data_IF_944911662348
#
_entry.id   IF_944911662348
#
_cell.length_a   1.000
_cell.length_b   1.000
_cell.length_c   1.000
_cell.angle_alpha   90.00
_cell.angle_beta   90.00
_cell.angle_gamma   90.00
#
_symmetry.space_group_name_H-M   'P 1'
#
loop_
_entity.id
_entity.type
_entity.pdbx_description
1 polymer ?
#
# COMPACT_ATOMS: atom_id res chain seq x y z
N UNK A 1 -22.00 -16.68 -3.59
CA UNK A 1 -21.94 -15.26 -3.03
C UNK A 1 -20.62 -14.29 -3.81
N UNK A 2 -20.83 -13.69 -4.26
CA UNK A 2 -19.58 -12.51 -4.71
C UNK A 2 -19.04 -11.43 -3.75
N UNK A 3 -17.35 -11.61 -3.33
CA UNK A 3 -17.09 -11.27 -2.82
C UNK A 3 -16.23 -9.81 -2.94
N UNK A 4 -16.50 -8.77 -2.61
CA UNK A 4 -15.64 -7.51 -2.58
C UNK A 4 -15.61 -6.71 -0.75
N UNK A 5 -14.94 -7.35 -0.25
CA UNK A 5 -14.46 -7.33 1.19
C UNK A 5 -13.20 -6.70 0.89
N UNK A 6 -12.01 -7.18 -0.05
CA UNK A 6 -10.82 -6.93 0.09
C UNK A 6 -10.28 -7.14 -1.41
N UNK A 7 -9.26 -6.97 -1.67
CA UNK A 7 -8.30 -7.11 -2.77
C UNK A 7 -7.07 -7.93 -3.47
N UNK A 8 -7.70 -9.21 -2.21
CA UNK A 8 -6.59 -9.94 -1.77
C UNK A 8 -7.17 -11.10 -1.81
N UNK A 9 -8.29 -11.67 -2.47
CA UNK A 9 -9.32 -12.73 -1.75
C UNK A 9 -8.92 -13.81 -3.08
N UNK A 10 -8.40 -13.81 -4.37
CA UNK A 10 -8.04 -14.59 -5.27
C UNK A 10 -6.34 -14.73 -5.07
N UNK A 11 -6.21 -16.10 -5.51
CA UNK A 11 -4.44 -16.15 -5.79
C UNK A 11 -3.85 -15.45 -7.00
N UNK A 12 -2.50 -16.07 -7.91
CA UNK A 12 -2.20 -14.98 -8.52
C UNK A 12 -2.89 -14.94 -9.70
N UNK A 13 -2.45 -13.79 -10.34
CA UNK A 13 -2.87 -13.70 -11.58
C UNK A 13 -1.90 -15.23 -12.73
N UNK A 14 -2.70 -15.11 -13.89
CA UNK A 14 -2.23 -16.68 -14.52
C UNK A 14 -0.80 -16.59 -15.14
N UNK A 15 -0.63 -15.07 -15.25
CA UNK A 15 0.61 -15.43 -15.97
C UNK A 15 1.88 -15.58 -15.15
N UNK A 16 1.32 -15.41 -13.42
CA UNK A 16 2.68 -15.90 -12.74
C UNK A 16 2.36 -17.15 -11.85
N UNK A 17 1.40 -17.85 -12.05
CA UNK A 17 1.45 -18.92 -12.04
C UNK A 17 1.95 -19.96 -13.17
N UNK A 18 2.15 -20.01 -14.22
CA UNK A 18 2.82 -20.12 -15.33
C UNK A 18 4.04 -20.16 -15.14
N UNK A 19 4.59 -18.76 -15.08
CA UNK A 19 6.08 -18.77 -14.41
C UNK A 19 6.64 -19.46 -13.24
N UNK A 20 5.57 -19.00 -12.45
CA UNK A 20 6.01 -20.07 -11.22
C UNK A 20 6.42 -21.61 -11.60
N UNK A 21 5.37 -22.30 -12.03
CA UNK A 21 5.30 -23.35 -13.19
C UNK A 21 6.66 -24.10 -13.87
N UNK A 22 6.62 -23.19 -14.72
CA UNK A 22 8.10 -23.52 -15.56
C UNK A 22 9.49 -23.58 -14.93
N UNK A 23 9.27 -22.39 -14.08
CA UNK A 23 10.70 -22.56 -13.26
C UNK A 23 10.55 -23.71 -12.60
N UNK A 24 9.95 -24.27 -11.68
CA UNK A 24 9.47 -25.19 -10.25
C UNK A 24 11.02 -26.25 -10.34
N UNK A 25 11.06 -26.65 -11.59
CA UNK A 25 12.17 -27.71 -10.94
C UNK A 25 13.68 -27.25 -10.92
N UNK A 26 13.77 -26.05 -11.61
CA UNK A 26 15.14 -25.24 -12.45
C UNK A 26 15.83 -25.36 -11.15
N UNK A 27 17.13 -25.78 -10.31
CA UNK A 27 18.03 -25.49 -9.39
C UNK A 27 18.59 -24.13 -9.59
N UNK A 28 18.56 -23.15 -8.42
CA UNK A 28 18.87 -21.57 -8.37
C UNK A 28 20.00 -21.78 -7.15
N UNK A 29 20.67 -20.83 -6.81
CA UNK A 29 20.84 -20.70 -5.87
C UNK A 29 19.59 -19.66 -4.60
N UNK A 30 19.68 -20.02 -3.48
CA UNK A 30 19.05 -19.40 -2.44
C UNK A 30 19.22 -18.38 -2.20
N UNK A 31 17.84 -17.45 -1.04
CA UNK A 31 17.92 -16.69 -0.64
C UNK A 31 18.19 -15.38 -1.27
N UNK A 32 17.61 -15.31 -2.52
CA UNK A 32 17.08 -13.97 -3.91
C UNK A 32 18.11 -13.67 -4.29
N UNK A 33 19.56 -14.53 -4.23
CA UNK A 33 20.57 -14.16 -4.99
C UNK A 33 20.38 -14.88 -6.33
N UNK A 34 19.59 -15.41 -6.52
CA UNK A 34 18.88 -16.37 -8.08
C UNK A 34 19.06 -15.23 -9.49
N UNK A 35 18.92 -15.77 -10.10
CA UNK A 35 18.79 -15.54 -11.45
C UNK A 35 17.96 -14.53 -12.36
N UNK A 36 16.72 -14.68 -11.06
CA UNK A 36 14.69 -14.62 -11.39
C UNK A 36 14.90 -13.27 -10.94
N UNK A 37 15.46 -13.18 -9.06
CA UNK A 37 15.25 -12.16 -8.21
C UNK A 37 16.09 -11.27 -9.34
N UNK A 38 17.27 -11.28 -9.78
CA UNK A 38 18.14 -10.11 -10.53
C UNK A 38 17.22 -9.92 -11.57
N UNK A 39 16.52 -10.51 -12.35
CA UNK A 39 16.36 -10.28 -13.42
C UNK A 39 15.22 -8.77 -13.37
N UNK A 40 14.05 -9.39 -11.90
CA UNK A 40 13.16 -8.50 -11.29
C UNK A 40 13.72 -7.46 -10.64
N UNK A 41 14.83 -7.60 -10.24
CA UNK A 41 15.38 -5.88 -9.62
C UNK A 41 15.69 -5.15 -10.77
N UNK A 42 16.25 -5.48 -11.94
CA UNK A 42 16.44 -5.19 -12.87
C UNK A 42 15.13 -4.21 -13.80
N UNK A 43 14.18 -5.01 -13.69
CA UNK A 43 13.12 -4.80 -14.20
C UNK A 43 11.94 -3.31 -13.43
N UNK A 44 12.30 -3.94 -12.23
CA UNK A 44 11.63 -3.12 -11.28
C UNK A 44 12.55 -1.36 -11.20
N UNK A 45 13.97 -1.84 -11.73
CA UNK A 45 14.53 -0.37 -11.73
C UNK A 45 14.96 0.56 -13.25
N UNK A 46 14.50 -0.51 -13.73
CA UNK A 46 14.02 0.06 -14.85
C UNK A 46 13.00 0.84 -15.41
N UNK A 47 11.75 0.78 -14.31
CA UNK A 47 10.44 0.95 -14.46
C UNK A 47 10.17 1.95 -13.69
N UNK A 48 11.03 2.66 -12.50
CA UNK A 48 11.01 3.36 -11.31
C UNK A 48 12.58 4.26 -12.52
N UNK A 49 13.28 4.40 -13.26
CA UNK A 49 14.29 4.98 -13.72
C UNK A 49 15.19 5.10 -12.63
N UNK A 50 15.28 4.20 -11.90
CA UNK A 50 16.58 4.52 -10.53
C UNK A 50 17.38 3.05 -10.67
N UNK A 51 18.91 3.33 -11.98
CA UNK A 51 19.64 2.08 -11.49
C UNK A 51 20.56 1.92 -10.57
N UNK A 52 20.44 3.16 -9.71
CA UNK A 52 21.23 3.07 -8.70
C UNK A 52 20.61 2.44 -7.39
N UNK A 53 19.72 2.29 -7.27
CA UNK A 53 18.29 1.76 -6.31
C UNK A 53 19.02 0.44 -6.14
N UNK A 54 18.25 0.04 -4.78
CA UNK A 54 18.41 -1.23 -4.09
C UNK A 54 16.64 -1.72 -4.28
N UNK A 55 16.83 -3.16 -4.35
CA UNK A 55 15.46 -3.72 -4.68
C UNK A 55 15.48 -4.73 -3.60
N UNK A 56 14.67 -5.27 -2.83
CA UNK A 56 14.62 -6.52 -1.93
C UNK A 56 13.07 -7.07 -2.01
N UNK A 57 13.24 -8.03 -1.93
CA UNK A 57 11.84 -8.46 -1.66
C UNK A 57 11.65 -8.88 -0.53
N UNK A 58 10.49 -9.37 0.46
CA UNK A 58 9.44 -9.53 0.97
C UNK A 58 8.24 -10.48 1.08
N UNK A 59 8.05 -10.88 2.04
CA UNK A 59 6.77 -11.27 1.37
C UNK A 59 5.34 -10.85 1.88
N UNK A 60 4.83 -9.60 2.56
CA UNK A 60 4.11 -9.17 3.00
C UNK A 60 4.08 -7.83 3.61
N UNK A 61 3.31 -6.77 3.56
CA UNK A 61 3.03 -5.53 4.08
C UNK A 61 3.57 -5.13 5.57
N UNK A 62 3.29 -5.68 6.42
CA UNK A 62 3.46 -5.98 7.54
C UNK A 62 4.99 -6.45 7.99
N UNK A 63 5.68 -7.45 7.53
CA UNK A 63 7.01 -7.44 7.21
C UNK A 63 7.55 -6.43 6.63
N UNK A 64 7.37 -5.90 5.75
CA UNK A 64 8.09 -4.59 5.05
C UNK A 64 8.28 -3.84 6.20
N UNK A 65 7.18 -3.31 6.27
CA UNK A 65 6.87 -2.11 7.27
C UNK A 65 8.20 -2.43 8.63
N UNK A 66 7.83 -3.58 9.62
CA UNK A 66 8.85 -3.80 10.46
C UNK A 66 9.89 -3.40 10.06
N UNK A 67 10.27 -4.44 8.83
CA UNK A 67 12.23 -4.43 8.06
C UNK A 67 12.82 -2.88 8.02
N UNK A 68 11.73 -2.07 7.40
CA UNK A 68 11.82 -0.89 6.98
C UNK A 68 12.50 -0.03 8.03
N UNK A 69 11.34 0.12 9.26
CA UNK A 69 11.86 0.87 10.40
C UNK A 69 12.38 0.62 11.07
N UNK A 70 12.96 -0.64 11.80
CA UNK A 70 14.06 -0.81 12.33
C UNK A 70 15.19 -0.76 11.53
N UNK A 71 15.30 -0.74 10.59
CA UNK A 71 16.74 -0.80 9.87
C UNK A 71 17.29 0.98 9.72
N UNK A 72 16.22 1.63 9.82
CA UNK A 72 16.12 3.32 9.79
C UNK A 72 16.10 3.70 11.02
N UNK A 73 15.77 3.21 12.12
CA UNK A 73 15.63 4.29 13.36
C UNK A 73 16.37 3.51 14.81
N UNK A 74 17.10 4.83 14.48
CA UNK A 74 17.73 4.34 16.25
C UNK A 74 17.29 3.85 17.85
N UNK A 75 17.52 3.35 18.52
CA UNK A 75 16.26 2.64 19.26
C UNK A 75 15.60 3.79 20.33
N UNK A 76 15.84 4.84 20.68
CA UNK A 76 14.92 6.35 20.59
C UNK A 76 14.29 6.99 19.92
N UNK A 77 14.12 6.35 18.87
CA UNK A 77 13.34 6.72 17.64
C UNK A 77 11.99 6.59 17.58
N UNK A 78 10.84 7.26 16.70
CA UNK A 78 10.11 6.57 16.69
C UNK A 78 9.48 7.16 15.38
N UNK A 79 8.39 6.44 14.85
CA UNK A 79 8.28 7.02 12.95
C UNK A 79 7.04 7.62 13.36
N UNK A 80 7.07 8.59 12.50
CA UNK A 80 5.76 10.23 12.25
C UNK A 80 4.49 9.33 11.36
N UNK A 81 3.93 9.34 11.43
CA UNK A 81 2.43 8.11 11.02
C UNK A 81 1.15 8.97 10.82
N UNK A 82 -0.13 9.07 9.87
CA UNK A 82 -0.94 9.31 10.28
C UNK A 82 -1.88 8.62 11.00
N UNK A 83 -2.37 9.06 11.81
CA UNK A 83 -3.50 8.09 13.25
C UNK A 83 -4.17 7.10 12.77
N UNK A 84 -4.59 7.25 11.15
CA UNK A 84 -5.16 6.05 10.81
C UNK A 84 -4.66 5.43 9.77
N UNK A 85 -2.83 5.66 9.91
CA UNK A 85 -2.00 5.03 9.11
C UNK A 85 -2.14 3.52 9.02
N UNK A 86 -1.51 2.26 8.47
CA UNK A 86 -1.75 0.95 8.62
C UNK A 86 -0.74 0.97 9.53
N UNK A 87 0.58 1.41 10.02
CA UNK A 87 1.19 0.77 10.97
C UNK A 87 0.98 1.00 12.10
N UNK A 88 -0.03 1.90 12.57
CA UNK A 88 -0.58 2.26 13.98
C UNK A 88 -2.08 1.52 13.99
N UNK A 89 -2.87 1.12 12.90
CA UNK A 89 -4.11 0.96 13.19
C UNK A 89 -4.46 -1.18 13.13
N UNK A 90 -3.29 -1.76 12.17
CA UNK A 90 -3.62 -2.55 11.23
C UNK A 90 -2.64 -3.67 11.71
N UNK A 91 -1.22 -3.34 12.21
CA UNK A 91 -0.22 -4.12 12.68
C UNK A 91 -0.24 -4.76 13.85
N UNK A 92 -1.20 -4.57 14.72
CA UNK A 92 -1.69 -5.23 16.21
C UNK A 92 -0.12 -5.18 17.08
N UNK A 93 0.27 -3.63 16.93
CA UNK A 93 1.66 -3.62 17.47
C UNK A 93 3.15 -4.11 17.15
N UNK A 94 2.62 -4.33 15.92
CA UNK A 94 4.15 -4.82 15.04
C UNK A 94 5.37 -3.37 15.03
N UNK A 95 4.92 -2.64 15.08
CA UNK A 95 5.79 -1.53 15.02
C UNK A 95 6.79 -1.24 16.31
N UNK A 96 5.82 -1.44 17.39
CA UNK A 96 6.21 -1.59 18.88
C UNK A 96 7.30 -2.68 19.20
N UNK A 97 6.65 -3.52 18.76
CA UNK A 97 7.61 -5.00 18.83
C UNK A 97 8.62 -4.93 17.92
N UNK A 98 9.58 -3.80 17.68
CA UNK A 98 10.79 -3.49 17.40
C UNK A 98 11.31 -2.96 18.01
N UNK A 99 10.92 -2.48 19.19
CA UNK A 99 11.23 -1.21 20.18
C UNK A 99 10.87 0.14 19.17
N UNK A 100 10.18 0.41 18.29
CA UNK A 100 9.89 1.46 18.29
C UNK A 100 8.54 2.22 18.60
N UNK A 101 8.16 3.70 18.37
CA UNK A 101 7.31 4.64 18.99
C UNK A 101 6.63 4.52 17.77
N UNK A 102 4.97 4.38 17.33
CA UNK A 102 4.37 4.94 16.51
C UNK A 102 3.96 6.35 16.90
N UNK A 103 4.49 7.73 16.45
CA UNK A 103 4.16 8.64 16.80
C UNK A 103 3.26 9.24 15.73
N UNK A 104 1.93 9.42 16.10
CA UNK A 104 0.77 10.15 15.17
C UNK A 104 0.43 11.46 15.11
N UNK A 105 0.13 11.66 14.02
CA UNK A 105 -0.72 12.75 13.48
C UNK A 105 -1.95 12.96 13.51
N UNK A 106 -2.29 13.72 13.67
CA UNK A 106 -4.13 14.11 13.37
C UNK A 106 -4.34 13.83 11.93
N UNK A 107 -5.34 13.45 11.01
CA UNK A 107 -5.91 13.53 9.82
C UNK A 107 -7.76 13.77 9.43
N UNK A 108 -7.71 13.90 8.46
CA UNK A 108 -9.11 13.92 8.26
C UNK A 108 -9.57 12.66 6.90
N UNK A 109 -8.23 12.96 6.27
CA UNK A 109 -8.15 11.69 4.79
C UNK A 109 -7.50 11.19 4.74
N UNK A 110 -6.78 10.73 5.93
CA UNK A 110 -5.43 9.76 5.76
C UNK A 110 -3.93 10.45 5.41
N UNK A 111 -4.22 11.56 5.27
CA UNK A 111 -2.87 12.46 4.55
C UNK A 111 -2.14 13.14 5.82
N UNK A 112 -1.08 13.03 6.28
CA UNK A 112 -0.43 13.78 7.00
C UNK A 112 0.33 15.01 5.94
N UNK A 113 0.42 16.57 6.21
CA UNK A 113 1.07 17.20 5.64
C UNK A 113 2.59 17.96 6.04
N UNK A 114 3.36 18.18 5.22
CA UNK A 114 4.64 18.80 5.69
C UNK A 114 4.42 20.07 6.33
N UNK A 115 3.37 20.50 6.72
CA UNK A 115 3.22 21.54 8.01
C UNK A 115 3.17 21.03 9.26
N UNK A 116 2.25 19.72 9.18
CA UNK A 116 2.78 18.95 10.73
C UNK A 116 3.56 18.30 11.15
N UNK A 117 4.22 17.96 9.62
CA UNK A 117 5.27 17.33 10.44
C UNK A 117 6.31 18.27 10.86
N UNK A 118 6.46 19.49 9.70
CA UNK A 118 7.51 20.40 10.78
C UNK A 118 7.16 21.14 11.89
N UNK A 119 5.23 21.15 12.28
CA UNK A 119 5.53 21.47 14.02
C UNK A 119 6.06 20.34 14.60
N UNK A 120 5.27 19.25 14.50
CA UNK A 120 5.84 18.52 15.49
C UNK A 120 7.71 18.60 15.93
N UNK A 121 8.50 18.38 14.68
CA UNK A 121 9.83 18.48 15.06
C UNK A 121 10.08 19.96 15.40
N UNK A 122 9.98 21.06 15.47
CA UNK A 122 10.26 22.02 16.37
C UNK A 122 9.26 21.96 17.43
N UNK A 123 8.21 21.62 17.61
CA UNK A 123 7.57 21.46 19.50
C UNK A 123 8.96 20.64 20.04
N UNK A 124 9.52 19.52 19.74
CA UNK A 124 10.24 18.32 20.47
C UNK A 124 11.58 19.10 20.18
N UNK A 125 11.70 19.48 19.22
CA UNK A 125 12.95 20.73 19.35
C UNK A 125 13.38 21.40 20.27
N UNK A 126 12.53 22.05 20.82
CA UNK A 126 12.27 23.07 21.47
C UNK A 126 11.51 23.28 23.00
N UNK A 127 10.94 21.64 23.43
CA UNK A 127 10.30 21.15 24.47
C UNK A 127 11.70 20.55 25.36
N UNK A 128 11.62 21.44 26.52
CA UNK A 128 12.24 21.22 27.86
C UNK A 128 13.08 20.28 28.51
N UNK A 129 12.24 19.02 27.79
CA UNK A 129 12.35 17.81 28.32
C UNK A 129 12.39 17.04 27.40
N UNK A 130 13.07 17.30 26.15
CA UNK A 130 13.20 16.79 24.84
C UNK A 130 13.87 15.21 25.02
N UNK A 131 14.76 15.25 25.73
CA UNK A 131 15.67 14.08 25.83
C UNK A 131 14.87 12.56 26.26
N UNK A 132 13.57 13.10 27.13
CA UNK A 132 12.83 12.34 28.05
C UNK A 132 11.62 11.42 26.91
N UNK A 133 11.25 12.75 25.54
CA UNK A 133 10.38 12.39 24.63
C UNK A 133 11.14 11.36 23.15
N UNK A 134 10.27 10.79 23.04
CA UNK A 134 10.89 10.17 21.85
C UNK A 134 11.10 10.68 20.76
N UNK A 135 12.36 10.75 20.16
CA UNK A 135 12.60 11.30 18.90
C UNK A 135 12.27 11.46 17.34
N UNK A 136 11.42 11.86 17.01
CA UNK A 136 11.21 11.37 15.80
C UNK A 136 12.50 11.45 14.88
N UNK A 137 12.23 10.08 14.01
CA UNK A 137 13.57 9.81 13.42
C UNK A 137 12.90 9.52 11.92
N UNK A 138 12.10 9.09 11.11
CA UNK A 138 11.72 9.18 9.96
C UNK A 138 9.87 9.41 10.26
N UNK A 139 9.47 9.95 8.73
CA UNK A 139 8.19 9.72 8.22
C UNK A 139 7.69 8.23 7.16
N UNK A 140 6.77 7.89 8.01
CA UNK A 140 5.65 7.51 7.27
C UNK A 140 4.25 7.46 6.55
N UNK A 141 4.27 7.64 5.11
CA UNK A 141 2.91 7.83 4.56
C UNK A 141 2.60 6.07 3.55
N UNK A 142 1.38 6.29 3.91
CA UNK A 142 0.83 4.96 2.69
C UNK A 142 0.44 5.87 1.91
N UNK A 143 0.64 5.32 0.12
CA UNK A 143 0.18 5.71 -0.86
C UNK A 143 -0.10 4.85 -2.08
N UNK A 144 -1.77 4.78 -2.20
CA UNK A 144 -2.78 5.70 -1.69
C UNK A 144 -2.95 4.96 0.10
N UNK A 145 -3.54 6.22 0.20
CA UNK A 145 -3.84 5.85 1.81
C UNK A 145 -5.18 4.78 1.76
N UNK A 146 -5.62 4.92 3.10
CA UNK A 146 -6.03 3.55 4.11
C UNK A 146 -7.56 3.75 3.32
N UNK A 147 -7.71 5.18 3.37
CA UNK A 147 -9.43 5.12 2.65
C UNK A 147 -9.44 6.23 1.22
N UNK A 148 -8.14 5.81 0.36
CA UNK A 148 -8.15 5.38 -1.09
C UNK A 148 -7.66 6.69 -1.57
N UNK A 149 -7.23 7.88 -0.74
CA UNK A 149 -6.82 9.18 -1.06
C UNK A 149 -5.31 8.89 -1.90
N UNK A 150 -5.37 9.76 -2.41
CA UNK A 150 -3.77 10.01 -2.94
C UNK A 150 -3.28 11.64 -2.62
N UNK A 151 -1.66 10.96 -2.57
CA UNK A 151 -0.86 12.69 -2.39
C UNK A 151 -1.01 13.20 -4.12
N UNK A 152 -0.92 14.56 -3.96
CA UNK A 152 -0.81 15.18 -5.26
C UNK A 152 0.84 15.25 -5.61
N UNK A 153 1.69 15.33 -6.52
CA UNK A 153 2.69 15.47 -6.62
C UNK A 153 3.63 16.50 -6.24
N UNK A 154 2.11 18.06 -5.48
CA UNK A 154 2.58 18.78 -4.93
C UNK A 154 2.59 18.46 -3.73
N UNK A 155 1.73 17.69 -3.01
CA UNK A 155 2.25 17.64 -1.65
C UNK A 155 3.42 16.76 -1.13
N UNK A 156 3.36 15.92 -2.05
CA UNK A 156 4.70 14.93 -2.17
C UNK A 156 5.93 15.56 -1.94
N UNK A 157 5.85 16.50 -2.86
CA UNK A 157 7.17 17.34 -3.19
C UNK A 157 7.50 18.40 -1.90
N UNK A 158 6.88 18.69 -1.46
CA UNK A 158 6.27 19.54 -0.26
C UNK A 158 7.00 18.68 1.03
N UNK A 159 5.96 17.73 1.18
CA UNK A 159 6.22 17.03 1.85
C UNK A 159 7.71 16.09 2.35
N UNK A 160 8.14 15.77 1.17
CA UNK A 160 9.50 15.55 0.83
C UNK A 160 10.85 15.85 1.26
N UNK A 161 10.42 17.03 0.81
CA UNK A 161 11.60 18.54 1.25
C UNK A 161 11.41 18.84 2.32
N UNK A 162 10.56 18.49 3.50
CA UNK A 162 10.59 19.57 4.83
C UNK A 162 11.14 17.95 5.18
N UNK A 163 10.99 16.64 5.07
CA UNK A 163 11.76 15.56 5.20
C UNK A 163 13.07 15.99 5.17
N UNK A 164 13.55 16.36 4.30
CA UNK A 164 15.21 16.40 3.73
C UNK A 164 15.62 17.77 4.33
N UNK A 165 14.84 18.97 4.59
CA UNK A 165 15.18 20.01 5.83
C UNK A 165 15.20 19.12 7.23
N UNK A 166 14.82 18.45 7.46
CA UNK A 166 15.16 18.40 8.89
C UNK A 166 15.62 16.37 9.29
N UNK A 167 16.26 15.90 8.29
CA UNK A 167 16.90 15.07 7.70
C UNK A 167 16.24 13.23 8.29
N UNK A 168 14.62 13.61 8.16
CA UNK A 168 13.92 12.47 8.27
C UNK A 168 13.91 11.69 6.68
N UNK A 169 13.87 10.21 6.91
CA UNK A 169 13.98 9.83 5.65
C UNK A 169 12.28 9.68 5.60
N UNK A 170 12.21 9.67 4.68
CA UNK A 170 10.52 9.45 3.70
C UNK A 170 10.49 7.92 3.36
N UNK A 171 9.55 7.04 3.88
CA UNK A 171 9.47 5.76 3.55
C UNK A 171 7.37 6.15 3.28
N UNK A 172 7.63 5.26 1.84
CA UNK A 172 5.78 5.19 1.70
C UNK A 172 5.87 4.01 1.18
N UNK A 173 4.38 3.49 1.83
CA UNK A 173 3.87 2.52 2.31
C UNK A 173 3.04 2.31 0.73
N UNK A 174 3.95 1.42 -0.41
CA UNK A 174 2.98 0.80 -1.72
C UNK A 174 2.30 -0.23 -1.80
N UNK A 175 1.34 -0.50 -0.56
CA UNK A 175 0.23 -1.69 -0.71
C UNK A 175 -0.19 -2.09 -2.01
N UNK A 176 -0.93 -0.77 -2.03
CA UNK A 176 -1.74 -0.67 -3.27
C UNK A 176 -1.57 0.46 -4.20
N UNK A 177 0.31 0.70 -4.66
CA UNK A 177 0.67 1.60 -5.02
C UNK A 177 0.23 1.32 -6.84
N UNK A 178 0.54 0.21 -7.25
CA UNK A 178 -0.55 0.44 -8.55
C UNK A 178 -1.74 0.54 -8.72
N UNK A 179 -2.43 0.53 -8.60
CA UNK A 179 -4.03 0.96 -7.84
C UNK A 179 -4.16 2.39 -7.76
N UNK A 180 -2.97 3.13 -7.50
CA UNK A 180 -2.35 4.83 -6.73
C UNK A 180 -2.35 5.33 -8.42
N UNK A 181 -1.37 4.82 -8.61
CA UNK A 181 -0.93 4.97 -10.24
C UNK A 181 -1.36 4.93 -11.15
N UNK A 182 -2.35 4.67 -11.20
CA UNK A 182 -3.20 4.06 -12.42
C UNK A 182 -4.80 4.75 -11.85
N UNK A 183 -4.80 5.62 -10.85
CA UNK A 183 -6.29 6.31 -10.72
C UNK A 183 -6.53 7.61 -11.87
N UNK A 184 -7.31 7.63 -12.59
CA UNK A 184 -7.50 8.80 -13.41
C UNK A 184 -6.94 9.78 -12.35
N UNK A 185 -6.83 10.75 -11.36
CA UNK A 185 -6.50 11.52 -10.42
C UNK A 185 -5.44 11.71 -10.29
N UNK A 186 -4.30 10.27 -10.31
CA UNK A 186 -2.96 10.18 -10.32
C UNK A 186 -2.33 11.84 -11.28
N UNK A 187 -1.24 12.38 -10.41
CA UNK A 187 -0.41 13.52 -11.74
C UNK A 187 1.03 12.81 -11.12
N UNK A 188 1.24 11.71 -10.74
CA UNK A 188 2.58 11.09 -10.96
C UNK A 188 2.55 10.04 -11.33
N UNK A 189 3.75 9.84 -11.67
CA UNK A 189 4.42 8.55 -12.28
C UNK A 189 5.28 7.55 -11.24
N UNK A 190 5.55 6.18 -11.61
CA UNK A 190 6.34 5.80 -10.79
C UNK A 190 7.92 6.31 -10.47
N UNK A 191 8.31 6.80 -11.71
CA UNK A 191 9.77 7.55 -12.12
C UNK A 191 9.50 8.63 -10.69
N UNK A 192 8.25 9.41 -11.23
CA UNK A 192 8.51 10.65 -9.88
C UNK A 192 8.26 10.59 -8.43
N UNK A 193 7.29 9.36 -8.12
CA UNK A 193 7.34 9.33 -6.65
C UNK A 193 8.82 8.45 -6.60
N UNK A 194 9.25 7.55 -6.81
CA UNK A 194 10.71 7.50 -6.51
C UNK A 194 11.56 8.23 -6.40
N UNK A 195 11.75 9.74 -6.74
CA UNK A 195 12.13 10.52 -7.00
C UNK A 195 12.08 11.47 -5.42
N UNK A 196 10.58 10.99 -4.93
CA UNK A 196 10.17 11.87 -3.56
C UNK A 196 9.98 10.79 -2.98
N UNK A 197 10.70 9.88 -2.58
CA UNK A 197 10.73 9.41 -1.21
C UNK A 197 12.84 8.77 -1.16
N UNK A 198 13.00 8.26 0.16
CA UNK A 198 14.09 7.85 0.90
C UNK A 198 14.15 6.09 0.10
N UNK A 199 12.75 5.47 0.53
CA UNK A 199 12.19 4.15 0.42
C UNK A 199 10.75 4.35 0.20
N UNK A 200 10.56 2.80 -1.05
CA UNK A 200 9.02 2.81 -0.59
C UNK A 200 8.97 1.22 -1.31
N UNK A 201 8.05 0.43 -1.14
CA UNK A 201 7.92 -0.37 -1.83
C UNK A 201 6.62 -0.75 -2.49
N UNK A 202 6.47 -2.06 -3.75
CA UNK A 202 5.73 -2.13 -4.20
C UNK A 202 4.83 -3.02 -4.43
N UNK A 203 3.66 -3.08 -3.69
CA UNK A 203 2.63 -4.20 -3.69
C UNK A 203 2.57 -5.08 -4.61
N UNK A 204 2.92 -5.96 -4.09
CA UNK A 204 2.60 -7.16 -4.87
C UNK A 204 1.24 -8.31 -4.62
N UNK A 205 1.08 -8.78 -3.19
CA UNK A 205 -0.13 -9.08 -3.07
C UNK A 205 -1.13 -8.86 -3.43
N UNK A 206 -1.46 -7.15 -3.46
CA UNK A 206 -2.70 -7.15 -3.70
C UNK A 206 -2.73 -6.77 -5.44
N UNK A 207 -2.00 -6.78 -5.71
CA UNK A 207 -1.22 -6.47 -7.27
C UNK A 207 -1.50 -7.78 -7.89
N UNK A 208 -1.84 -8.96 -7.59
CA UNK A 208 -1.32 -10.18 -8.81
C UNK A 208 -0.65 -11.24 -8.44
N UNK A 209 -0.17 -10.66 -7.45
CA UNK A 209 0.77 -12.01 -6.66
C UNK A 209 0.53 -12.83 -6.02
N UNK A 210 1.38 -14.27 -5.37
CA UNK A 210 0.36 -14.72 -4.39
C UNK A 210 0.43 -14.20 -3.04
N UNK A 211 2.02 -13.43 -3.43
CA UNK A 211 2.17 -12.88 -1.72
C UNK A 211 3.61 -12.24 -2.24
N UNK A 212 3.92 -11.34 -1.56
CA UNK A 212 5.00 -10.25 -1.74
C UNK A 212 5.30 -8.91 -2.11
N UNK A 213 6.08 -7.96 -1.87
CA UNK A 213 6.43 -6.55 -1.72
C UNK A 213 7.92 -6.48 -2.26
N UNK A 214 8.13 -5.73 -3.10
CA UNK A 214 9.51 -5.07 -3.66
C UNK A 214 9.97 -3.80 -2.75
N UNK A 215 10.74 -3.96 -1.97
CA UNK A 215 10.94 -2.72 -1.52
C UNK A 215 12.29 -2.38 -2.07
N UNK A 216 12.43 -0.73 -2.25
CA UNK A 216 12.94 0.29 -2.93
C UNK A 216 13.98 1.08 -2.25
N UNK A 217 15.70 0.77 -2.22
CA UNK A 217 15.79 1.87 -1.20
C UNK A 217 16.65 2.92 -2.52
N UNK A 218 16.34 3.95 -2.64
CA UNK A 218 16.23 5.20 -2.88
C UNK A 218 17.83 6.02 -2.46
N UNK A 219 17.69 5.70 -0.93
CA UNK A 219 18.89 6.82 -0.16
C UNK A 219 19.80 5.63 0.12
N UNK A 220 20.90 6.23 -0.90
CA UNK A 220 22.64 5.73 -0.41
C UNK A 220 22.45 4.73 1.39
N UNK A 221 22.24 5.93 2.19
CA UNK A 221 22.62 5.95 3.37
C UNK A 221 21.37 5.26 4.23
N UNK A 222 20.86 4.15 3.75
CA UNK A 222 19.93 3.55 4.18
C UNK A 222 19.98 2.20 3.48
N UNK A 223 21.30 1.96 2.68
CA UNK A 223 21.20 0.44 1.77
C UNK A 223 21.97 -0.62 2.76
N UNK A 224 23.21 0.12 3.33
CA UNK A 224 24.08 -0.48 4.19
C UNK A 224 23.19 -1.01 5.23
N UNK A 225 24.02 -2.35 5.84
CA UNK A 225 23.02 -3.59 6.55
C UNK A 225 22.21 -3.81 6.28
N UNK A 226 20.92 -3.13 5.47
CA UNK A 226 20.16 -3.55 5.40
C UNK A 226 19.74 -5.29 4.99
N UNK A 227 20.15 -5.74 4.85
CA UNK A 227 20.08 -7.63 4.71
C UNK A 227 20.05 -8.28 5.68
N UNK A 228 21.01 -7.28 6.61
CA UNK A 228 21.21 -8.12 8.09
C UNK A 228 19.60 -8.20 8.77
N UNK A 229 19.24 -6.94 8.54
CA UNK A 229 17.60 -7.06 9.08
C UNK A 229 16.81 -7.54 8.64
N UNK A 230 16.83 -7.58 7.49
CA UNK A 230 15.68 -8.40 6.62
C UNK A 230 15.93 -9.96 6.89
N UNK A 231 17.34 -10.41 7.37
CA UNK A 231 17.58 -11.84 8.22
C UNK A 231 16.93 -11.85 9.30
N UNK A 232 16.93 -11.39 9.62
CA UNK A 232 17.17 -10.87 11.70
C UNK A 232 15.07 -11.03 11.33
N UNK A 233 14.33 -10.60 10.52
CA UNK A 233 12.87 -10.33 10.43
C UNK A 233 12.17 -11.55 9.80
N UNK A 234 13.39 -12.60 9.33
CA UNK A 234 12.92 -13.95 8.60
C UNK A 234 12.47 -13.43 6.55
N UNK A 235 12.88 -12.18 6.73
CA UNK A 235 12.42 -11.93 5.32
C UNK A 235 13.54 -12.83 4.09
N UNK A 236 14.65 -12.74 4.47
CA UNK A 236 15.76 -13.63 3.39
C UNK A 236 14.87 -14.98 3.63
N UNK A 237 14.48 -15.67 2.89
CA UNK A 237 13.73 -17.24 2.56
C UNK A 237 14.71 -17.87 1.91
N UNK A 238 15.07 -18.94 2.08
CA UNK A 238 15.96 -19.88 1.24
C UNK A 238 15.25 -20.30 0.24
N UNK A 239 13.84 -20.32 -0.33
CA UNK A 239 13.48 -19.84 -1.64
C UNK A 239 12.60 -18.86 -2.20
N UNK A 240 13.66 -17.92 -1.32
CA UNK A 240 13.73 -16.33 -2.07
C UNK A 240 13.19 -16.44 -3.98
N UNK A 241 13.71 -17.14 -4.54
CA UNK A 241 12.99 -17.13 -6.06
C UNK A 241 11.63 -17.32 -5.97
N UNK A 242 10.79 -17.61 -5.38
CA UNK A 242 9.49 -17.64 -5.36
C UNK A 242 8.67 -16.22 -5.70
N UNK A 243 9.83 -15.25 -4.61
CA UNK A 243 9.09 -13.57 -4.99
C UNK A 243 9.79 -13.01 -6.90
N UNK A 244 10.81 -13.51 -6.56
CA UNK A 244 11.60 -13.08 -7.72
C UNK A 244 10.90 -13.13 -9.16
N UNK A 245 10.89 -14.08 -8.97
CA UNK A 245 9.88 -15.01 -10.46
C UNK A 245 8.22 -14.57 -10.85
N UNK A 246 7.51 -14.06 -9.24
CA UNK A 246 6.39 -13.42 -9.74
C UNK A 246 6.66 -11.79 -9.70
N UNK A 247 7.85 -11.23 -9.28
CA UNK A 247 8.02 -9.74 -9.73
C UNK A 247 8.58 -9.71 -10.97
N UNK A 248 9.24 -10.70 -11.32
CA UNK A 248 9.85 -10.47 -13.22
C UNK A 248 8.62 -10.67 -13.83
N UNK A 249 7.41 -11.64 -13.75
CA UNK A 249 6.19 -12.15 -14.71
C UNK A 249 5.93 -10.34 -14.15
N UNK A 250 5.29 -9.85 -12.93
CA UNK A 250 4.69 -8.41 -12.79
C UNK A 250 5.40 -7.47 -13.48
N UNK A 251 6.40 -7.28 -13.75
CA UNK A 251 7.05 -6.23 -14.51
C UNK A 251 7.74 -6.84 -16.07
N UNK A 252 6.96 -7.68 -16.47
CA UNK A 252 7.07 -8.04 -17.67
C UNK A 252 5.65 -7.81 -18.64
N UNK A 253 6.21 -7.29 -19.66
CA UNK A 253 4.95 -6.50 -20.61
C UNK A 253 3.99 -5.33 -19.52
N UNK A 254 4.60 -4.85 -19.29
CA UNK A 254 3.76 -3.69 -17.88
C UNK A 254 2.34 -4.53 -17.20
N UNK A 255 2.30 -5.93 -16.93
CA UNK A 255 1.55 -6.46 -16.78
C UNK A 255 0.96 -5.89 -15.44
N UNK A 256 1.76 -5.76 -13.88
CA UNK A 256 1.59 -4.59 -13.15
C UNK A 256 0.45 -3.79 -13.39
N UNK A 257 0.99 -2.31 -14.41
CA UNK A 257 0.16 -1.24 -14.63
C UNK A 257 -1.19 -1.56 -15.04
N UNK A 258 -1.32 -2.65 -16.09
CA UNK A 258 -2.57 -3.37 -16.74
C UNK A 258 -3.65 -3.79 -16.38
N UNK A 259 -2.83 -4.62 -15.16
CA UNK A 259 -4.45 -5.12 -14.31
C UNK A 259 -4.32 -4.40 -13.05
N UNK A 260 -3.51 -3.17 -12.74
CA UNK A 260 -3.99 -2.03 -11.95
C UNK A 260 -5.10 -1.27 -12.30
N UNK A 261 -4.97 -0.62 -13.97
CA UNK A 261 -5.98 -0.35 -14.59
C UNK A 261 -7.64 -0.95 -14.55
N UNK A 262 -7.39 -2.06 -14.77
CA UNK A 262 -8.74 -2.94 -14.79
C UNK A 262 -9.12 -2.44 -13.50
N UNK A 263 -8.66 -2.68 -12.19
CA UNK A 263 -9.11 -3.02 -10.98
C UNK A 263 -9.82 -1.36 -10.96
N UNK A 264 -9.40 -0.51 -11.36
CA UNK A 264 -9.42 0.81 -11.28
C UNK A 264 -10.80 0.86 -12.22
N UNK A 265 -10.85 0.63 -13.23
CA UNK A 265 -11.79 0.35 -13.97
C UNK A 265 -13.30 0.07 -13.53
N UNK A 266 -13.27 -0.94 -13.14
CA UNK A 266 -13.91 -2.08 -11.98
C UNK A 266 -14.39 -1.19 -10.78
N UNK A 267 -13.72 -0.50 -10.16
CA UNK A 267 -13.72 0.49 -8.87
C UNK A 267 -15.06 1.75 -9.48
N UNK A 268 -14.30 2.33 -10.51
CA UNK A 268 -15.17 3.14 -11.34
C UNK A 268 -16.92 3.06 -11.48
N UNK A 269 -16.91 2.03 -11.66
CA UNK A 269 -17.92 1.33 -11.97
C UNK A 269 -18.99 0.94 -11.21
N UNK A 270 -18.18 0.64 -9.40
CA UNK A 270 -19.21 0.00 -8.60
C UNK A 270 -19.03 1.41 -7.44
N UNK A 271 -18.42 2.39 -7.87
CA UNK A 271 -18.84 3.68 -7.31
C UNK A 271 -20.10 4.70 -8.21
N UNK A 272 -20.28 4.53 -9.54
CA UNK A 272 -21.49 4.77 -9.92
C UNK A 272 -22.53 4.17 -9.68
N UNK A 273 -22.59 2.64 -9.37
CA UNK A 273 -23.70 2.18 -9.15
C UNK A 273 -24.44 2.77 -7.84
N UNK A 274 -23.04 3.04 -6.79
CA UNK A 274 -24.06 3.45 -5.48
C UNK A 274 -24.06 5.13 -5.87
N UNK A 275 -23.81 5.74 -6.79
CA UNK A 275 -24.05 7.24 -6.30
C UNK A 275 -24.81 7.48 -7.63
N UNK A 276 -25.26 6.70 -8.22
CA UNK A 276 -26.75 6.58 -9.07
C UNK A 276 -27.37 6.52 -8.67
N UNK A 277 -27.13 5.32 -7.95
CA UNK A 277 -28.69 4.88 -6.32
C UNK A 277 -29.14 5.83 -5.85
N UNK A 278 -28.74 6.96 -5.29
CA UNK A 278 -28.35 8.11 -4.59
C UNK A 278 -27.90 8.01 -3.07
N UNK A 279 -27.05 7.24 -3.02
CA UNK A 279 -25.61 6.67 -1.64
C UNK A 279 -24.64 7.86 -1.72
N UNK A 280 -24.43 8.24 -0.64
CA UNK A 280 -23.18 9.23 -0.38
C UNK A 280 -22.37 8.34 -0.20
N UNK A 281 -21.43 9.00 -0.41
CA UNK A 281 -19.98 8.27 -0.21
C UNK A 281 -19.10 9.36 1.00
N UNK A 282 -18.17 8.26 1.82
CA UNK A 282 -17.43 8.61 3.10
C UNK A 282 -16.46 9.17 2.66
N UNK A 283 -15.62 8.13 1.52
CA UNK A 283 -14.34 8.62 0.80
C UNK A 283 -14.84 9.32 -0.43
N UNK A 284 -14.09 10.51 -0.87
CA UNK A 284 -14.13 10.66 -2.56
C UNK A 284 -12.78 9.63 -2.92
N UNK A 285 -13.11 8.34 -3.02
CA UNK A 285 -11.60 7.63 -3.26
C UNK A 285 -11.68 7.46 -4.86
N UNK A 286 -10.34 8.15 -5.25
CA UNK A 286 -10.22 7.57 -7.19
C UNK A 286 -9.67 5.93 -7.19
N UNK A 287 -9.48 5.72 -5.98
CA UNK A 287 -8.99 4.24 -6.22
C UNK A 287 -9.93 2.88 -6.23
N UNK A 288 -9.26 2.04 -5.99
CA UNK A 288 -9.82 0.41 -5.84
C UNK A 288 -10.72 0.15 -5.21
N UNK A 289 -11.05 0.63 -4.17
CA UNK A 289 -11.65 1.11 -2.54
C UNK A 289 -12.81 2.01 -2.54
N UNK A 290 -14.11 1.54 -2.05
CA UNK A 290 -14.99 2.47 -2.62
C UNK A 290 -15.93 2.42 -1.57
N UNK A 291 -16.31 3.58 -0.99
CA UNK A 291 -17.32 3.25 0.03
C UNK A 291 -18.56 4.17 0.91
N UNK A 292 -19.64 3.67 0.25
CA UNK A 292 -21.13 3.89 0.49
C UNK A 292 -21.78 3.90 1.45
N UNK A 293 -22.34 4.76 2.20
CA UNK A 293 -23.15 5.09 2.92
C UNK A 293 -24.09 4.86 2.63
N UNK A 294 -25.49 3.33 3.53
CA UNK A 294 -26.36 2.84 3.39
C UNK A 294 -27.11 2.41 4.55
N UNK A 295 -28.00 2.81 4.11
CA UNK A 295 -29.29 1.88 5.23
C UNK A 295 -28.60 0.66 6.16
N UNK A 296 -28.95 0.71 7.01
CA UNK A 296 -28.18 -0.99 7.23
C UNK A 296 -29.39 -2.11 6.94
N UNK A 297 -30.95 -2.06 6.42
CA UNK A 297 -31.69 -2.63 5.98
C UNK A 297 -31.65 -3.07 5.05
N UNK A 298 -30.99 -2.27 4.00
CA UNK A 298 -30.40 -2.66 2.72
C UNK A 298 -29.35 -3.17 3.02
N UNK A 299 -28.45 -2.54 3.55
CA UNK A 299 -26.89 -3.54 3.90
C UNK A 299 -26.98 -5.01 4.01
N UNK A 300 -28.09 -5.34 4.99
CA UNK A 300 -28.39 -6.56 4.91
C UNK A 300 -29.29 -7.07 3.99
N UNK A 301 -30.02 -6.77 3.34
CA UNK A 301 -30.16 -7.44 1.55
C UNK A 301 -29.09 -7.61 0.86
N UNK A 302 -28.81 -6.67 0.39
CA UNK A 302 -27.13 -6.53 -0.22
C UNK A 302 -26.16 -7.86 0.21
N UNK A 303 -25.96 -7.51 1.35
CA UNK A 303 -25.47 -8.87 2.24
C UNK A 303 -25.76 -10.22 1.83
N UNK A 304 -26.53 -10.51 1.31
CA UNK A 304 -27.00 -12.06 1.03
C UNK A 304 -26.47 -12.37 0.22
N UNK A 305 -25.93 -11.64 -1.02
CA UNK A 305 -25.33 -12.25 -2.03
C UNK A 305 -24.23 -11.44 -1.93
N UNK A 306 -23.86 -10.48 -1.64
CA UNK A 306 -22.60 -9.71 -1.63
C UNK A 306 -21.90 -9.57 -0.50
N UNK A 307 -20.56 -10.05 -0.60
CA UNK A 307 -19.25 -9.80 0.66
C UNK A 307 -18.96 -7.98 0.53
N UNK A 308 -19.20 -7.23 1.71
CA UNK A 308 -18.63 -6.22 1.69
C UNK A 308 -17.95 -5.63 3.06
N UNK A 309 -17.16 -4.75 3.21
CA UNK A 309 -16.20 -4.27 4.59
C UNK A 309 -17.42 -3.87 5.36
N UNK A 310 -17.35 -3.70 6.72
CA UNK A 310 -17.95 -2.52 7.31
C UNK A 310 -16.95 -2.07 7.74
N UNK A 311 -16.51 -0.18 7.50
CA UNK A 311 -16.13 0.45 7.54
C UNK A 311 -16.38 1.06 9.15
N UNK A 312 -17.48 1.93 8.95
CA UNK A 312 -17.82 2.93 10.49
C UNK A 312 -19.13 2.88 10.39
N UNK A 313 -19.70 3.11 11.80
CA UNK A 313 -21.10 3.71 12.29
C UNK A 313 -21.50 5.54 11.89
N UNK A 314 -22.39 5.30 10.65
CA UNK A 314 -22.28 7.07 10.53
C UNK A 314 -23.77 7.54 11.31
N UNK A 315 -24.63 6.74 11.45
CA UNK A 315 -26.09 7.39 12.20
C UNK A 315 -26.65 6.00 12.95
N UNK A 316 -27.96 6.55 13.27
CA UNK A 316 -28.98 5.17 14.20
C UNK A 316 -29.20 3.99 13.04
N UNK A 317 -29.22 4.35 11.74
CA UNK A 317 -29.52 3.42 10.87
C UNK A 317 -28.50 3.03 9.61
N UNK A 318 -27.48 4.07 9.16
CA UNK A 318 -26.69 3.87 8.24
C UNK A 318 -25.55 3.56 8.46
N UNK A 319 -24.63 2.83 8.08
CA UNK A 319 -23.39 2.22 7.97
C UNK A 319 -22.69 2.78 7.01
N UNK A 320 -21.27 3.31 6.75
CA UNK A 320 -20.46 3.36 6.04
C UNK A 320 -19.66 1.42 5.65
N UNK A 321 -19.65 1.17 4.42
CA UNK A 321 -18.63 0.06 4.14
C UNK A 321 -18.28 -0.07 3.06
N UNK A 322 -17.11 -0.81 2.86
CA UNK A 322 -16.33 -0.42 1.80
C UNK A 322 -16.55 -1.72 0.79
N UNK A 323 -16.86 -1.70 -0.55
CA UNK A 323 -16.41 -2.27 -2.20
C UNK A 323 -14.92 -2.18 -2.31
N UNK A 324 -14.00 -3.24 -2.46
CA UNK A 324 -13.11 -3.31 -3.43
C UNK A 324 -12.93 -3.94 -4.49
N UNK A 325 -12.49 -3.40 -5.47
CA UNK A 325 -12.34 -3.69 -6.49
C UNK A 325 -10.79 -4.73 -6.79
N UNK A 326 -10.28 -5.75 -7.24
CA UNK A 326 -8.94 -6.31 -8.05
C UNK A 326 -8.23 -6.31 -9.24
N UNK A 327 -7.52 -6.77 -9.39
CA UNK A 327 -6.87 -7.09 -10.29
C UNK A 327 -8.02 -8.35 -11.08
N UNK A 328 -8.83 -8.89 -10.29
CA UNK A 328 -9.04 -9.99 -10.46
C UNK A 328 -10.86 -10.10 -10.44
N UNK A 329 -11.75 -8.45 -10.18
CA UNK A 329 -12.62 -8.57 -10.21
C UNK A 329 -13.42 -8.67 -11.19
N UNK A 330 -14.18 -9.50 -11.99
CA UNK A 330 -14.90 -9.68 -13.07
C UNK A 330 -16.33 -8.68 -13.20
N UNK A 331 -16.09 -8.54 -14.36
CA UNK A 331 -17.49 -7.77 -15.29
C UNK A 331 -18.74 -8.09 -14.76
N UNK A 332 -19.09 -9.04 -14.67
CA UNK A 332 -19.94 -9.89 -15.07
C UNK A 332 -20.74 -9.96 -12.99
N UNK A 333 -19.70 -9.96 -12.08
CA UNK A 333 -19.44 -9.76 -10.76
C UNK A 333 -20.39 -8.03 -10.14
N UNK A 334 -19.64 -6.87 -11.09
CA UNK A 334 -19.97 -5.49 -11.11
C UNK A 334 -21.39 -5.68 -11.51
N UNK A 335 -21.50 -5.97 -12.60
CA UNK A 335 -23.38 -5.96 -13.46
C UNK A 335 -24.23 -6.72 -12.71
N UNK A 336 -23.74 -7.86 -11.86
CA UNK A 336 -24.93 -8.25 -10.74
C UNK A 336 -25.48 -7.45 -9.62
N UNK A 337 -23.75 -6.69 -9.14
CA UNK A 337 -24.20 -5.96 -7.74
C UNK A 337 -24.85 -4.74 -8.65
N UNK A 338 -24.76 -3.97 -9.39
CA UNK A 338 -25.92 -2.93 -10.29
C UNK A 338 -27.19 -3.50 -10.00
N UNK A 339 -27.61 -4.73 -10.62
CA UNK A 339 -28.70 -5.18 -10.66
C UNK A 339 -29.93 -5.03 -9.17
N UNK A 340 -28.78 -5.59 -8.30
CA UNK A 340 -29.30 -5.86 -7.05
C UNK A 340 -29.25 -4.66 -6.43
N UNK A 341 -28.60 -3.65 -6.44
CA UNK A 341 -28.69 -2.36 -5.65
C UNK A 341 -29.57 -1.55 -6.18
N UNK A 342 -30.04 -1.70 -8.06
CA UNK A 342 -31.18 -1.08 -8.17
C UNK A 342 -32.62 -1.56 -7.75
N UNK A 343 -32.79 -2.80 -7.72
CA UNK A 343 -33.69 -4.11 -6.90
C UNK A 343 -33.94 -3.29 -5.68
N UNK A 344 -33.11 -2.33 -4.81
CA UNK A 344 -33.51 -1.95 -3.61
C UNK A 344 -34.21 -0.39 -3.74
N UNK A 345 -34.28 -0.06 -5.04
CA UNK A 345 -35.18 1.61 -5.47
C UNK A 345 -36.43 1.29 -6.05
N UNK A 346 -36.42 -0.46 -5.90
CA UNK A 346 -37.94 -0.21 -6.50
C UNK A 346 -38.83 -0.51 -5.42
#
# INVERSE_FOLDING_TARGET
MIYFNSDYLEGAHPALLEKLNETNMVQTVGYGEDEYCAAAREKIKAACQAPEADVHFLVGGTQTNTTVIAAILRPWQGVLSAVSGHINCHEAGAIESTGHKVITLPTTNGKITAQQVRDYVEWHKHDESTEHIVQPGMVYISHPTEGGTLYTKAELTELYGTCREYGLPLFIDGARLGYGLMADESDMTLPELARLCDVFYIGGTKVGALFGEAVVIMNESLKKDFRFIMKQRGGRMAKGRLLGVQFDALFTDDLYFKISRHAIEMAHQIRDIFVSAGYPLLFDSPTNQQYPIMPDTELAEIGKRFGYEYWVRVDADHSGVRFCASWATKQEHVDALREAVNALKK
#
